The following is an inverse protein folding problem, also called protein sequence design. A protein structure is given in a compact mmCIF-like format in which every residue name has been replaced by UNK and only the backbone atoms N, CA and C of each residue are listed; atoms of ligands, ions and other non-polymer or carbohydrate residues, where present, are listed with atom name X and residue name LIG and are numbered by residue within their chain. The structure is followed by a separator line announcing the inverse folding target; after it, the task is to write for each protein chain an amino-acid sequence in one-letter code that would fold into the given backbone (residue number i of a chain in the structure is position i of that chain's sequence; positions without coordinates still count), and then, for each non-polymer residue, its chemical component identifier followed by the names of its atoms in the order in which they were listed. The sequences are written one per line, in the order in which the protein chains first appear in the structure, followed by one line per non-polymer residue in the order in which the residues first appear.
data_IF_031452722815
#
_entry.id   IF_031452722815
#
_cell.length_a   1.000
_cell.length_b   1.000
_cell.length_c   1.000
_cell.angle_alpha   90.00
_cell.angle_beta   90.00
_cell.angle_gamma   90.00
#
_symmetry.space_group_name_H-M   'P 1'
#
loop_
_entity.id
_entity.type
_entity.pdbx_description
1 polymer ?
#
# COMPACT_ATOMS: atom_id res chain seq x y z
N UNK A 1 13.44 -2.69 -5.05
CA UNK A 1 12.77 -3.34 -4.43
C UNK A 1 13.19 -3.68 -2.98
N UNK A 2 13.16 -2.98 -2.11
CA UNK A 2 13.30 -4.08 -0.80
C UNK A 2 12.53 -5.11 -0.15
N UNK A 3 12.63 -6.17 -1.16
CA UNK A 3 11.50 -7.15 -0.30
C UNK A 3 12.14 -7.66 0.65
N UNK A 4 13.85 -7.90 1.39
CA UNK A 4 14.35 -8.41 2.73
C UNK A 4 13.53 -6.88 3.71
N UNK A 5 13.48 -6.24 3.59
CA UNK A 5 12.69 -5.58 4.51
C UNK A 5 11.17 -5.81 4.88
N UNK A 6 10.77 -6.13 3.70
CA UNK A 6 9.25 -6.78 4.15
C UNK A 6 9.32 -8.30 5.11
N UNK A 7 10.19 -8.93 4.27
CA UNK A 7 10.53 -9.72 5.19
C UNK A 7 10.77 -9.78 7.10
N UNK A 8 12.01 -9.03 7.28
CA UNK A 8 12.79 -8.57 8.28
C UNK A 8 10.93 -7.96 9.56
N UNK A 9 10.18 -7.43 8.51
CA UNK A 9 9.28 -6.58 9.51
C UNK A 9 7.83 -7.92 9.97
N UNK A 10 7.93 -8.83 8.43
CA UNK A 10 7.12 -9.47 9.17
C UNK A 10 7.57 -10.16 10.34
N UNK A 11 9.15 -10.79 10.52
CA UNK A 11 9.03 -11.60 11.43
C UNK A 11 9.13 -10.40 12.64
N UNK A 12 9.07 -9.04 12.51
CA UNK A 12 8.99 -8.37 13.85
C UNK A 12 7.34 -8.02 14.20
N UNK A 13 6.41 -8.46 13.27
CA UNK A 13 5.25 -8.37 13.00
C UNK A 13 4.50 -9.80 14.13
N UNK A 14 5.37 -11.12 14.06
CA UNK A 14 5.21 -11.94 14.27
C UNK A 14 5.35 -12.06 15.45
N UNK A 15 6.76 -11.20 16.40
CA UNK A 15 6.64 -10.90 17.83
C UNK A 15 5.72 -10.42 18.39
N UNK A 16 4.96 -9.60 17.49
CA UNK A 16 4.21 -8.82 18.85
C UNK A 16 2.54 -9.16 18.39
N UNK A 17 2.19 -10.15 17.72
CA UNK A 17 1.04 -10.29 17.49
C UNK A 17 -0.20 -10.08 18.34
N UNK A 18 -0.50 -9.92 19.42
CA UNK A 18 -0.72 -9.00 20.44
C UNK A 18 -1.10 -7.97 19.98
N UNK A 19 -0.65 -6.44 19.04
CA UNK A 19 -0.84 -4.98 18.67
C UNK A 19 -0.94 -5.28 17.17
N UNK A 20 -1.07 -6.57 16.43
CA UNK A 20 -1.16 -6.80 15.17
C UNK A 20 -2.65 -7.28 14.46
N UNK A 21 -3.32 -6.80 13.89
CA UNK A 21 -4.36 -7.63 12.85
C UNK A 21 -3.95 -7.41 11.38
N UNK A 22 -3.83 -8.77 10.82
CA UNK A 22 -3.71 -8.85 9.51
C UNK A 22 -4.62 -9.53 8.58
N UNK A 23 -5.10 -9.60 7.83
CA UNK A 23 -6.03 -10.63 6.60
C UNK A 23 -5.37 -11.74 6.37
N UNK A 24 -3.88 -12.16 6.03
CA UNK A 24 -3.41 -12.72 6.25
C UNK A 24 -3.02 -13.01 4.22
N UNK A 25 -2.30 -13.98 4.02
CA UNK A 25 -2.05 -14.71 3.02
C UNK A 25 -3.15 -14.47 1.87
N UNK A 26 -2.52 -13.97 0.68
CA UNK A 26 -3.77 -13.58 -0.44
C UNK A 26 -2.70 -14.18 -1.83
N UNK A 27 -3.35 -15.13 -2.68
CA UNK A 27 -2.87 -16.25 -4.32
C UNK A 27 -2.54 -15.39 -4.35
N UNK A 28 -1.94 -15.67 -5.20
CA UNK A 28 -1.15 -14.89 -6.68
C UNK A 28 -1.96 -14.95 -8.01
N UNK A 29 -3.09 -15.20 -8.14
CA UNK A 29 -4.20 -15.29 -8.73
C UNK A 29 -4.87 -14.21 -8.18
N UNK A 30 -5.48 -13.64 -6.87
CA UNK A 30 -5.56 -12.53 -6.72
C UNK A 30 -5.01 -11.10 -7.08
N UNK A 31 -3.82 -11.38 -6.55
CA UNK A 31 -2.94 -10.25 -6.97
C UNK A 31 -2.89 -10.15 -8.62
N UNK A 32 -2.45 -11.13 -9.34
CA UNK A 32 -3.12 -11.00 -10.93
C UNK A 32 -4.75 -9.82 -11.47
N UNK A 33 -5.11 -10.53 -10.58
CA UNK A 33 -6.09 -9.86 -10.79
C UNK A 33 -7.19 -8.52 -10.25
N UNK A 34 -6.01 -8.27 -9.37
CA UNK A 34 -5.69 -6.58 -8.75
C UNK A 34 -5.06 -5.98 -9.99
N UNK A 35 -4.05 -6.51 -9.78
CA UNK A 35 -2.63 -5.86 -11.32
C UNK A 35 -4.04 -5.62 -12.44
N UNK A 36 -4.73 -6.41 -13.12
CA UNK A 36 -5.86 -6.39 -14.19
C UNK A 36 -6.67 -5.40 -13.97
N UNK A 37 -6.98 -5.15 -12.64
CA UNK A 37 -8.09 -4.43 -12.35
C UNK A 37 -7.51 -3.08 -13.04
N UNK A 38 -6.47 -2.40 -12.16
CA UNK A 38 -5.80 -1.43 -12.16
C UNK A 38 -5.13 -1.12 -13.32
N UNK A 39 -5.16 -2.19 -13.96
CA UNK A 39 -3.49 -2.01 -15.37
C UNK A 39 -2.39 -1.17 -14.81
N UNK A 40 -1.93 -2.33 -13.81
CA UNK A 40 -1.07 -1.85 -13.01
C UNK A 40 -0.19 -3.36 -12.95
N UNK A 41 1.23 -3.11 -12.90
CA UNK A 41 2.39 -3.90 -12.50
C UNK A 41 2.83 -3.46 -11.14
N UNK A 42 2.75 -4.14 -10.21
CA UNK A 42 3.37 -4.31 -8.56
C UNK A 42 3.93 -4.69 -9.01
N UNK A 43 5.02 -3.59 -7.66
CA UNK A 43 6.84 -4.02 -7.33
C UNK A 43 6.70 -4.83 -6.39
N UNK A 44 7.88 -5.78 -6.98
CA UNK A 44 7.92 -6.74 -5.44
C UNK A 44 7.50 -7.19 -4.24
N UNK A 45 7.98 -5.58 -3.88
CA UNK A 45 7.94 -5.83 -2.02
C UNK A 45 6.51 -5.80 -1.81
N UNK A 46 5.91 -5.15 -2.36
CA UNK A 46 4.26 -4.98 -1.94
C UNK A 46 3.40 -6.00 -2.61
N UNK A 47 3.73 -6.91 -3.80
CA UNK A 47 3.31 -8.70 -3.95
C UNK A 47 3.81 -8.86 -2.98
N UNK A 48 5.16 -9.31 -2.41
CA UNK A 48 5.28 -9.82 -1.17
C UNK A 48 4.48 -9.27 0.15
N UNK A 49 4.14 -8.38 0.34
CA UNK A 49 3.53 -8.33 1.70
C UNK A 49 2.12 -8.14 1.68
N UNK A 50 1.48 -8.41 -0.24
CA UNK A 50 0.27 -8.89 -0.49
C UNK A 50 0.01 -10.47 0.23
N UNK A 51 1.08 -11.18 -0.51
CA UNK A 51 1.07 -12.53 -0.30
C UNK A 51 1.11 -12.92 1.05
N UNK A 52 1.95 -12.29 2.09
CA UNK A 52 2.10 -12.54 3.48
C UNK A 52 1.01 -12.14 4.31
N UNK A 53 0.67 -11.05 4.25
CA UNK A 53 -0.28 -10.22 5.15
C UNK A 53 -1.44 -9.61 4.39
N UNK A 54 -1.54 -9.37 3.14
CA UNK A 54 -2.28 -9.18 2.80
C UNK A 54 -3.35 -7.26 2.43
N UNK A 55 -3.57 -6.93 3.58
CA UNK A 55 -3.71 -6.06 4.57
C UNK A 55 -3.68 -5.71 5.97
N UNK A 56 -3.84 -4.58 6.59
CA UNK A 56 -3.92 -4.61 7.98
C UNK A 56 -3.34 -3.76 8.91
N UNK A 57 -3.34 -3.79 10.03
CA UNK A 57 -2.67 -2.85 10.84
C UNK A 57 -1.70 -2.99 12.22
N UNK A 58 -0.54 -2.28 12.49
CA UNK A 58 -0.14 -2.89 13.89
C UNK A 58 0.38 -1.58 13.97
N UNK A 59 0.28 -1.27 15.50
CA UNK A 59 0.58 0.17 16.68
C UNK A 59 0.17 1.05 15.77
N UNK A 60 -1.05 0.63 15.76
CA UNK A 60 -1.89 2.04 14.73
C UNK A 60 -1.73 2.62 13.06
N UNK A 61 -0.88 1.78 12.80
CA UNK A 61 -0.88 2.05 11.23
C UNK A 61 -1.30 0.91 10.42
N UNK A 62 -2.11 1.44 9.91
CA UNK A 62 -3.47 0.30 9.04
C UNK A 62 -2.41 0.42 7.34
N UNK A 63 -1.97 -0.43 7.06
CA UNK A 63 -1.47 -0.74 5.26
C UNK A 63 -2.42 -1.07 4.66
N UNK A 64 -2.99 -0.96 3.77
CA UNK A 64 -3.97 -0.92 2.23
C UNK A 64 -3.53 -2.18 1.57
N UNK A 65 -4.30 -3.22 1.26
CA UNK A 65 -3.94 -3.90 0.24
C UNK A 65 -4.62 -4.68 -0.61
N UNK A 66 -5.02 -5.94 -0.42
CA UNK A 66 -6.28 -6.81 -1.11
C UNK A 66 -7.18 -7.34 0.21
N UNK A 67 -8.59 -7.52 0.26
CA UNK A 67 -8.99 -7.76 1.50
C UNK A 67 -9.88 -9.00 0.45
N UNK A 68 -10.43 -8.95 -0.82
CA UNK A 68 -11.29 -9.74 -1.56
C UNK A 68 -11.19 -9.12 -3.08
N UNK A 69 -12.20 -9.95 -3.83
CA UNK A 69 -11.76 -9.95 -5.33
C UNK A 69 -12.65 -9.07 -6.13
N UNK A 70 -13.75 -8.66 -4.86
CA UNK A 70 -15.12 -7.77 -4.97
C UNK A 70 -14.45 -6.31 -5.38
N UNK A 71 -13.99 -5.48 -6.23
CA UNK A 71 -13.21 -4.46 -6.10
C UNK A 71 -14.01 -3.29 -6.19
N UNK A 72 -15.09 -3.37 -6.46
CA UNK A 72 -16.15 -1.92 -6.49
C UNK A 72 -17.42 -2.05 -5.54
N UNK A 73 -17.21 -3.07 -5.26
CA UNK A 73 -18.60 -3.30 -3.74
C UNK A 73 -17.35 -3.73 -1.98
N UNK A 74 -16.48 -2.93 -2.53
CA UNK A 74 -15.65 -3.08 -0.89
C UNK A 74 -15.19 -1.53 0.00
N UNK A 75 -14.62 -1.74 0.66
CA UNK A 75 -14.18 -0.50 1.84
C UNK A 75 -12.97 -0.65 1.82
N UNK A 76 -12.51 0.38 2.81
CA UNK A 76 -10.90 -0.02 3.63
C UNK A 76 -11.26 -0.79 4.15
N UNK A 77 -10.24 -1.54 4.31
CA UNK A 77 -8.37 -1.15 3.86
C UNK A 77 -8.35 -1.93 2.29
N UNK A 78 -9.08 -2.49 1.62
CA UNK A 78 -9.00 -2.64 0.13
C UNK A 78 -8.18 -1.10 -0.70
N UNK A 79 -7.14 -1.22 -0.90
CA UNK A 79 -6.04 -0.52 -1.46
C UNK A 79 -6.96 -0.21 -3.32
N UNK A 80 -7.33 -1.61 -4.02
CA UNK A 80 -7.57 -1.69 -4.79
C UNK A 80 -9.13 -0.60 -5.69
N UNK A 81 -9.77 -1.48 -4.33
CA UNK A 81 -11.17 -0.39 -4.40
C UNK A 81 -10.88 1.16 -4.28
N UNK A 82 -10.20 1.25 -3.18
CA UNK A 82 -9.90 3.31 -2.58
C UNK A 82 -9.12 3.69 -4.07
N UNK A 83 -8.41 2.90 -4.76
CA UNK A 83 -7.16 3.06 -6.08
C UNK A 83 -8.14 3.73 -7.17
N UNK A 84 -9.19 3.15 -7.44
CA UNK A 84 -10.44 2.79 -8.50
C UNK A 84 -11.23 3.61 -8.24
N UNK A 85 -11.85 4.12 -6.60
CA UNK A 85 -12.81 5.20 -6.81
C UNK A 85 -12.02 6.55 -6.34
N UNK A 86 -10.72 6.85 -6.09
CA UNK A 86 -10.50 7.92 -6.24
C UNK A 86 -9.79 8.58 -7.23
N UNK A 87 -9.54 7.09 -8.35
CA UNK A 87 -9.15 8.00 -9.93
C UNK A 87 -10.09 8.26 -10.54
N UNK A 88 -11.53 7.81 -9.90
CA UNK A 88 -13.00 8.13 -10.64
C UNK A 88 -13.64 9.96 -9.81
N UNK A 89 -13.35 10.07 -8.78
CA UNK A 89 -13.76 11.09 -7.63
C UNK A 89 -12.91 12.04 -7.95
N UNK A 90 -11.48 11.71 -7.84
CA UNK A 90 -10.54 12.89 -7.22
C UNK A 90 -9.48 12.88 -8.72
N UNK A 91 -9.17 12.05 -9.99
CA UNK A 91 -8.58 12.23 -10.59
C UNK A 91 -7.36 11.49 -10.32
N UNK A 92 -7.38 10.54 -9.12
CA UNK A 92 -5.98 10.47 -9.25
C UNK A 92 -5.53 9.64 -10.18
N UNK A 93 -4.07 10.01 -10.70
CA UNK A 93 -3.41 9.50 -11.73
C UNK A 93 -2.81 7.56 -11.75
N UNK A 94 -2.94 7.10 -12.95
CA UNK A 94 -3.73 5.92 -13.41
C UNK A 94 -2.56 5.18 -13.12
N UNK A 95 -0.71 5.88 -13.27
CA UNK A 95 0.05 4.75 -12.37
C UNK A 95 0.33 4.83 -10.55
N UNK A 96 -0.55 5.38 -10.27
CA UNK A 96 -0.91 5.23 -8.60
C UNK A 96 -1.54 4.06 -8.02
N UNK A 97 -1.28 3.58 -7.06
CA UNK A 97 -1.82 2.55 -6.39
C UNK A 97 -1.68 3.12 -4.47
N UNK A 98 -2.78 3.59 -3.90
CA UNK A 98 -2.82 4.38 -2.41
C UNK A 98 -3.04 2.55 -1.92
N UNK A 99 -1.57 3.12 -1.20
CA UNK A 99 -0.96 1.98 0.12
C UNK A 99 -1.58 2.75 1.64
N UNK A 100 -1.76 3.61 1.75
CA UNK A 100 -1.55 3.78 2.86
C UNK A 100 -2.50 5.23 3.35
N UNK A 101 -2.70 5.54 4.40
CA UNK A 101 -3.70 7.22 4.74
C UNK A 101 -2.50 7.79 5.48
N UNK A 102 -2.31 8.77 5.05
CA UNK A 102 -0.80 9.86 5.65
C UNK A 102 -1.64 10.65 6.78
N UNK A 103 -2.88 11.08 6.69
CA UNK A 103 -3.50 11.51 7.93
C UNK A 103 -3.88 12.70 7.25
N UNK A 104 -5.05 13.77 7.57
CA UNK A 104 -5.90 14.84 6.96
C UNK A 104 -6.51 14.94 6.33
N UNK A 105 -6.80 13.48 5.36
CA UNK A 105 -7.47 13.68 3.96
C UNK A 105 -6.68 13.08 3.19
N UNK A 106 -5.26 12.57 3.30
CA UNK A 106 -3.79 12.67 2.35
C UNK A 106 -3.78 11.27 2.37
N UNK A 107 -3.15 11.00 0.90
CA UNK A 107 -3.03 9.17 0.59
C UNK A 107 -1.45 9.17 0.91
N UNK A 108 -0.76 7.90 0.95
CA UNK A 108 0.26 7.96 0.36
C UNK A 108 0.52 6.75 -0.50
N UNK A 109 0.84 6.74 -2.06
CA UNK A 109 0.66 6.24 -3.03
C UNK A 109 2.30 5.38 -3.56
N UNK A 110 2.31 3.70 -4.39
CA UNK A 110 2.75 3.91 -5.12
C UNK A 110 2.94 4.13 -6.19
N UNK A 111 4.13 4.86 -6.80
CA UNK A 111 4.03 5.15 -8.26
C UNK A 111 4.54 4.00 -9.09
N UNK A 112 3.86 3.80 -9.77
CA UNK A 112 3.92 2.10 -10.18
C UNK A 112 4.78 2.42 -12.40
N UNK A 113 5.03 3.44 -12.31
CA UNK A 113 5.53 4.03 -13.55
C UNK A 113 6.76 2.83 -14.14
N UNK A 114 7.43 2.10 -13.01
CA UNK A 114 8.51 1.64 -13.43
C UNK A 114 8.60 0.43 -12.37
N UNK A 115 7.87 -0.69 -12.25
CA UNK A 115 8.06 -1.72 -11.06
C UNK A 115 9.37 -1.92 -10.43
N UNK A 116 10.79 -1.52 -11.10
CA UNK A 116 11.92 -1.54 -10.58
C UNK A 116 12.13 -0.67 -9.63
N UNK A 117 11.39 0.34 -10.14
CA UNK A 117 11.82 1.92 -9.29
C UNK A 117 10.33 2.36 -8.84
N UNK A 118 9.97 2.17 -8.07
CA UNK A 118 8.40 2.66 -7.38
C UNK A 118 8.44 3.18 -5.93
N UNK A 119 8.61 4.23 -5.94
CA UNK A 119 8.90 4.73 -4.69
C UNK A 119 7.69 5.12 -4.08
N UNK A 120 7.12 5.45 -2.61
CA UNK A 120 5.96 5.90 -2.00
C UNK A 120 5.78 7.81 -2.53
N UNK A 121 4.92 7.64 -2.75
CA UNK A 121 4.45 9.51 -3.07
C UNK A 121 2.98 9.87 -2.17
N UNK A 122 3.65 11.47 -1.73
CA UNK A 122 2.24 11.56 -1.15
C UNK A 122 1.72 12.34 -2.24
N UNK A 123 -0.33 11.94 -2.09
CA UNK A 123 -0.69 12.47 -2.80
C UNK A 123 -2.11 12.77 -2.13
N UNK A 124 -2.99 14.27 -1.92
CA UNK A 124 -3.79 14.64 -1.68
C UNK A 124 -4.94 14.85 -2.94
N UNK A 125 -6.14 14.66 -2.16
CA UNK A 125 -7.59 14.51 -3.29
C UNK A 125 -7.84 16.28 -3.44
N UNK A 126 -7.84 16.68 -4.59
CA UNK A 126 -8.11 17.86 -5.18
C UNK A 126 -7.24 19.00 -4.96
N UNK A 127 -6.10 18.55 -4.30
CA UNK A 127 -4.73 19.78 -4.25
C UNK A 127 -3.49 19.14 -5.34
N UNK A 128 -3.37 17.50 -5.15
CA UNK A 128 -2.44 17.08 -6.21
C UNK A 128 -3.13 17.08 -7.53
N UNK A 129 -2.11 17.77 -8.53
CA UNK A 129 -2.86 16.92 -9.95
C UNK A 129 -1.62 16.34 -11.05
N UNK A 130 -2.54 15.50 -11.83
CA UNK A 130 -1.35 14.79 -12.79
C UNK A 130 -0.26 14.62 -13.42
N UNK A 131 -0.13 16.25 -13.74
CA UNK A 131 1.20 17.20 -14.08
C UNK A 131 1.98 17.22 -13.01
N UNK A 132 1.79 17.39 -11.50
CA UNK A 132 2.49 17.42 -10.51
C UNK A 132 3.80 16.74 -10.21
N UNK A 133 4.95 17.05 -10.06
CA UNK A 133 6.13 16.21 -9.15
C UNK A 133 5.42 16.23 -7.41
N UNK A 134 4.94 15.01 -7.22
CA UNK A 134 4.46 14.62 -6.29
C UNK A 134 5.98 14.44 -5.24
N UNK A 135 5.57 14.77 -3.83
CA UNK A 135 6.68 14.32 -3.04
C UNK A 135 6.99 12.86 -3.05
N UNK A 136 8.05 12.71 -2.72
CA UNK A 136 8.68 10.96 -2.33
C UNK A 136 8.93 11.26 -0.72
N UNK A 137 8.00 10.14 -0.49
CA UNK A 137 7.78 9.69 1.02
C UNK A 137 8.94 8.50 1.16
N UNK A 138 8.95 7.77 0.59
CA UNK A 138 10.15 6.76 0.73
C UNK A 138 10.26 6.29 -0.73
N UNK A 139 12.01 5.24 -1.21
CA UNK A 139 12.45 4.86 -1.86
C UNK A 139 11.82 3.71 -2.34
N UNK A 140 11.02 2.83 -1.79
CA UNK A 140 9.56 1.90 -2.25
C UNK A 140 9.00 1.52 -1.11
N UNK A 141 7.97 0.41 -1.58
CA UNK A 141 7.10 0.07 -0.23
C UNK A 141 7.56 -0.83 0.85
N UNK A 142 8.65 -1.34 0.75
CA UNK A 142 10.04 -2.11 1.26
C UNK A 142 9.96 -1.31 2.53
N UNK A 143 10.97 -0.24 2.47
CA UNK A 143 11.07 0.86 2.87
C UNK A 143 10.43 1.42 4.12
N UNK A 144 9.33 1.89 3.36
CA UNK A 144 8.28 2.74 4.36
C UNK A 144 7.20 1.49 5.14
N UNK A 145 7.11 0.54 4.46
CA UNK A 145 6.73 -0.35 5.34
C UNK A 145 7.29 -0.76 6.51
N UNK A 146 8.53 -0.91 6.69
CA UNK A 146 9.56 -1.03 7.59
C UNK A 146 9.56 0.05 8.49
N UNK A 147 10.19 1.17 8.07
CA UNK A 147 10.56 2.23 8.93
C UNK A 147 9.19 2.61 9.38
N UNK A 148 7.46 2.64 8.84
CA UNK A 148 6.46 3.06 9.64
C UNK A 148 6.93 2.29 10.75
N UNK A 149 6.91 1.05 10.79
CA UNK A 149 6.34 0.44 11.86
C UNK A 149 7.50 0.18 12.96
N UNK A 150 8.81 0.89 12.67
CA UNK A 150 9.96 0.99 13.68
C UNK A 150 9.70 2.47 14.33
N UNK A 151 8.75 3.29 13.79
CA UNK A 151 8.76 4.57 14.46
C UNK A 151 7.24 4.43 15.57
N UNK A 152 6.48 4.14 14.70
CA UNK A 152 5.32 3.84 15.21
C UNK A 152 5.52 2.99 16.70
N UNK A 153 6.68 1.46 16.41
CA UNK A 153 6.90 0.57 17.77
C UNK A 153 7.56 1.68 19.08
N UNK A 154 8.19 2.83 18.54
CA UNK A 154 8.97 3.70 19.23
C UNK A 154 8.03 4.36 20.21
N UNK A 155 7.11 4.63 19.89
CA UNK A 155 5.92 5.44 20.92
C UNK A 155 4.80 4.71 20.87
N UNK A 156 4.83 3.16 21.15
CA UNK A 156 3.20 2.33 21.62
C UNK A 156 3.98 2.08 22.58
#
# INVERSE_FOLDING_TARGET
MSVNDVKDTIALIEQDTENADFDGHKDLSLIIAAETALNIKFPDSYCYFLENLGCGDIYGQEFFGITKADFINSGIPNAIWLTLKERKESDLPEYLVIVYFGGDGDYYAIDCRDPHNAPIVYWEPGASKKSDKLHKIADDFGIFFKETILNAKESW
#
